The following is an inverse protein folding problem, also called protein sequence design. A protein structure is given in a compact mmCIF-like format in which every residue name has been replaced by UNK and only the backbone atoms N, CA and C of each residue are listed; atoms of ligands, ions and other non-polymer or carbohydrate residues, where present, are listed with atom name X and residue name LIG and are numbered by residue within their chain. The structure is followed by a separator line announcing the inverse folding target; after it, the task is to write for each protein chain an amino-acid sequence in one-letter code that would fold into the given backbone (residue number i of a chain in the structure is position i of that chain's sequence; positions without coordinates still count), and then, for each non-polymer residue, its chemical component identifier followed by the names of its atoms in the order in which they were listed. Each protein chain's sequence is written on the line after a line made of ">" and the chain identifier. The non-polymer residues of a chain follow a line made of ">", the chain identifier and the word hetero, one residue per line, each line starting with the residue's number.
data_IF_034559289080
#
_entry.id   IF_034559289080
#
_cell.length_a   1.000
_cell.length_b   1.000
_cell.length_c   1.000
_cell.angle_alpha   90.00
_cell.angle_beta   90.00
_cell.angle_gamma   90.00
#
_symmetry.space_group_name_H-M   'P 1'
#
loop_
_entity.id
_entity.type
_entity.pdbx_description
1 polymer ?
#
# COMPACT_ATOMS: atom_id res chain seq x y z
N UNK A 1 -14.33 48.05 33.78
CA UNK A 1 -12.59 49.01 34.07
C UNK A 1 -11.59 47.77 32.91
N UNK A 2 -11.30 48.18 32.05
CA UNK A 2 -11.92 47.68 30.33
C UNK A 2 -10.90 47.94 29.51
N UNK A 3 -10.61 47.60 27.78
CA UNK A 3 -12.32 47.21 27.73
C UNK A 3 -12.14 45.31 26.85
N UNK A 4 -13.63 45.45 27.12
CA UNK A 4 -14.34 43.86 26.95
C UNK A 4 -14.36 43.83 25.43
N UNK A 5 -13.60 43.30 24.58
CA UNK A 5 -14.27 43.08 23.15
C UNK A 5 -14.99 41.40 23.24
N UNK A 6 -16.00 41.67 23.10
CA UNK A 6 -16.45 39.82 22.46
C UNK A 6 -16.62 39.55 21.43
N UNK A 7 -15.41 39.14 20.59
CA UNK A 7 -15.31 38.27 19.56
C UNK A 7 -16.25 37.14 19.21
N UNK A 8 -17.03 37.65 18.57
CA UNK A 8 -17.81 36.02 18.14
C UNK A 8 -17.18 35.40 17.22
N UNK A 9 -17.28 33.80 17.00
CA UNK A 9 -16.41 32.89 16.67
C UNK A 9 -16.13 33.63 15.19
N UNK A 10 -15.42 34.02 14.87
CA UNK A 10 -15.39 33.72 13.30
C UNK A 10 -16.42 33.14 12.57
N UNK A 11 -17.37 33.51 11.56
CA UNK A 11 -18.04 32.48 10.94
C UNK A 11 -16.94 32.15 9.96
N UNK A 12 -17.28 30.76 9.72
CA UNK A 12 -16.76 29.83 8.64
C UNK A 12 -16.98 30.46 7.62
N UNK A 13 -16.29 31.65 7.21
CA UNK A 13 -16.29 31.93 5.82
C UNK A 13 -14.80 31.75 5.26
N UNK A 14 -15.27 30.90 3.78
CA UNK A 14 -13.99 30.88 3.11
C UNK A 14 -12.48 30.12 3.60
N UNK A 15 -12.76 29.17 3.99
CA UNK A 15 -12.11 27.66 3.62
C UNK A 15 -12.82 27.66 2.18
N UNK A 16 -12.32 27.40 1.39
CA UNK A 16 -13.46 26.62 0.69
C UNK A 16 -12.47 25.44 0.17
N UNK A 17 -13.65 24.60 1.25
CA UNK A 17 -13.24 23.26 1.56
C UNK A 17 -13.39 22.92 -0.29
N UNK A 18 -12.17 22.21 -0.83
CA UNK A 18 -11.52 21.40 -1.79
C UNK A 18 -12.82 20.23 -2.24
N UNK A 19 -13.94 20.86 -2.16
CA UNK A 19 -14.86 19.53 -2.92
C UNK A 19 -15.19 19.22 -4.21
N UNK A 20 -14.45 17.83 -4.64
CA UNK A 20 -14.66 17.30 -5.76
C UNK A 20 -16.04 17.05 -6.41
N UNK A 21 -17.04 17.82 -6.10
CA UNK A 21 -18.14 18.38 -6.79
C UNK A 21 -18.19 17.50 -8.44
N UNK A 22 -18.43 16.22 -8.60
CA UNK A 22 -18.68 15.86 -10.01
C UNK A 22 -17.23 15.55 -10.55
N UNK A 23 -15.80 14.74 -10.33
CA UNK A 23 -15.08 14.41 -10.71
C UNK A 23 -14.87 14.08 -12.28
N UNK A 24 -14.38 14.76 -13.45
CA UNK A 24 -13.85 14.03 -14.62
C UNK A 24 -14.20 12.83 -14.59
N UNK A 25 -14.72 11.93 -15.40
CA UNK A 25 -14.87 10.39 -15.73
C UNK A 25 -14.08 9.89 -16.44
N UNK A 26 -13.32 11.29 -17.43
CA UNK A 26 -11.95 10.84 -18.20
C UNK A 26 -10.97 10.72 -17.12
N UNK A 27 -10.73 11.11 -15.97
CA UNK A 27 -9.33 11.33 -15.13
C UNK A 27 -9.89 9.94 -14.12
N UNK A 28 -10.97 10.16 -13.56
CA UNK A 28 -11.43 9.41 -12.72
C UNK A 28 -12.66 8.02 -13.40
N UNK A 29 -12.92 7.16 -14.26
CA UNK A 29 -13.45 6.18 -14.98
C UNK A 29 -14.15 5.29 -13.95
N UNK A 30 -13.40 5.53 -12.82
CA UNK A 30 -14.92 4.60 -11.97
C UNK A 30 -14.96 5.51 -10.78
N UNK A 31 -15.22 7.05 -10.64
CA UNK A 31 -15.67 8.02 -9.78
C UNK A 31 -14.36 8.51 -8.91
N UNK A 32 -14.20 9.60 -7.88
CA UNK A 32 -13.69 9.53 -7.26
C UNK A 32 -12.86 9.08 -6.06
N UNK A 33 -11.69 8.47 -6.17
CA UNK A 33 -11.10 7.88 -5.48
C UNK A 33 -10.25 8.16 -4.22
N UNK A 34 -10.84 9.13 -3.44
CA UNK A 34 -11.11 9.23 -2.15
C UNK A 34 -10.48 8.79 -0.96
N UNK A 35 -9.70 8.84 0.43
CA UNK A 35 -9.62 7.95 1.52
C UNK A 35 -11.32 8.17 2.20
N UNK A 36 -12.22 8.19 1.70
CA UNK A 36 -13.43 9.42 2.05
C UNK A 36 -13.74 8.07 3.49
N UNK A 37 -13.91 9.01 4.55
CA UNK A 37 -14.69 8.66 5.83
C UNK A 37 -16.53 8.70 5.16
N UNK A 38 -17.23 8.19 4.75
CA UNK A 38 -18.39 8.18 4.69
C UNK A 38 -18.96 7.34 5.70
N UNK A 39 -20.50 8.36 6.31
CA UNK A 39 -21.11 8.21 7.14
C UNK A 39 -21.27 6.51 7.31
N UNK A 40 -21.42 5.95 8.45
CA UNK A 40 -21.95 4.63 9.11
C UNK A 40 -23.23 4.13 8.39
N UNK A 41 -23.12 2.88 7.59
CA UNK A 41 -24.40 2.42 6.47
C UNK A 41 -25.18 2.44 7.82
N UNK A 42 -25.90 2.66 8.46
CA UNK A 42 -27.04 2.84 9.71
C UNK A 42 -27.39 1.56 10.13
N UNK A 43 -28.11 0.96 8.67
CA UNK A 43 -28.91 0.05 8.81
C UNK A 43 -27.44 -1.83 8.60
N UNK A 44 -27.00 -1.56 8.78
CA UNK A 44 -25.76 -2.72 8.86
C UNK A 44 -25.11 -2.25 10.18
N UNK A 45 -24.95 -1.20 10.99
CA UNK A 45 -24.84 -1.37 12.66
C UNK A 45 -25.38 -2.15 13.44
N UNK A 46 -24.21 -3.35 13.99
CA UNK A 46 -25.00 -3.94 15.28
C UNK A 46 -24.61 -3.58 16.58
N UNK A 47 -25.22 -4.29 17.49
CA UNK A 47 -24.69 -3.62 19.21
C UNK A 47 -23.99 -4.45 19.33
N UNK A 48 -22.76 -3.76 20.12
CA UNK A 48 -21.63 -4.84 20.11
C UNK A 48 -21.68 -6.18 20.94
N UNK A 49 -22.84 -6.42 21.95
CA UNK A 49 -23.58 -7.21 22.51
C UNK A 49 -23.42 -8.55 21.44
N UNK A 50 -23.79 -8.02 20.32
CA UNK A 50 -24.33 -8.85 18.44
C UNK A 50 -22.54 -9.28 17.97
N UNK A 51 -21.47 -8.65 18.51
CA UNK A 51 -20.34 -8.69 17.62
C UNK A 51 -19.67 -10.37 18.09
N UNK A 52 -19.30 -10.81 17.54
CA UNK A 52 -18.27 -12.29 17.84
C UNK A 52 -17.35 -12.10 18.92
N UNK A 53 -17.17 -13.14 20.07
CA UNK A 53 -16.49 -13.10 21.13
C UNK A 53 -15.13 -13.62 20.51
N UNK A 54 -15.15 -14.24 19.70
CA UNK A 54 -13.77 -14.70 19.32
C UNK A 54 -13.51 -14.69 17.74
N UNK A 55 -12.08 -14.05 17.07
CA UNK A 55 -11.90 -13.91 15.27
C UNK A 55 -11.82 -15.22 15.07
N UNK A 56 -12.50 -16.24 13.97
CA UNK A 56 -12.08 -17.55 13.54
C UNK A 56 -11.82 -17.40 12.10
N UNK A 57 -11.13 -18.14 11.64
CA UNK A 57 -10.65 -18.87 10.12
C UNK A 57 -9.47 -18.48 9.71
N UNK A 58 -9.15 -18.42 8.68
CA UNK A 58 -7.54 -18.71 8.02
C UNK A 58 -6.43 -17.32 8.46
N UNK A 59 -7.20 -16.42 8.70
CA UNK A 59 -6.91 -15.50 9.01
C UNK A 59 -6.10 -15.19 10.45
N UNK A 60 -6.34 -16.29 11.35
CA UNK A 60 -6.04 -16.19 12.47
C UNK A 60 -4.96 -17.32 12.53
N UNK A 61 -3.39 -16.78 12.67
CA UNK A 61 -2.38 -17.80 12.84
C UNK A 61 -1.63 -16.83 13.83
N UNK A 62 -0.43 -17.96 13.92
CA UNK A 62 0.66 -17.90 15.15
C UNK A 62 1.89 -17.63 14.50
N UNK A 63 2.75 -17.01 14.87
CA UNK A 63 4.17 -16.92 14.20
C UNK A 63 4.98 -18.05 14.10
N UNK A 64 4.64 -19.22 14.61
CA UNK A 64 5.51 -20.62 15.39
C UNK A 64 4.61 -21.49 13.88
N UNK A 65 3.76 -20.96 13.03
CA UNK A 65 3.10 -22.01 11.94
C UNK A 65 3.93 -21.70 10.61
N UNK A 66 4.63 -20.70 10.55
CA UNK A 66 5.45 -19.59 9.43
C UNK A 66 6.80 -19.83 9.78
N UNK A 67 7.16 -19.50 10.70
CA UNK A 67 9.10 -19.29 11.36
C UNK A 67 9.73 -20.44 10.40
N UNK A 68 8.83 -21.69 10.54
CA UNK A 68 9.88 -23.18 10.65
C UNK A 68 9.61 -23.88 8.58
N UNK A 69 8.16 -22.75 8.04
CA UNK A 69 7.77 -23.64 7.19
C UNK A 69 7.18 -22.48 6.46
N UNK A 70 9.03 -21.76 5.39
CA UNK A 70 9.11 -20.51 4.28
C UNK A 70 8.54 -20.82 2.85
N UNK A 71 8.17 -22.40 2.88
CA UNK A 71 7.45 -22.56 1.66
C UNK A 71 6.08 -22.00 1.68
N UNK A 72 4.79 -21.80 3.20
CA UNK A 72 3.97 -21.44 2.74
C UNK A 72 3.53 -19.53 2.42
N UNK A 73 4.84 -19.39 2.90
CA UNK A 73 5.09 -17.48 2.11
C UNK A 73 5.69 -16.70 1.61
N UNK A 74 6.59 -17.33 1.25
CA UNK A 74 7.47 -17.46 -0.20
C UNK A 74 7.33 -18.13 -1.64
N UNK A 75 7.67 -16.61 -2.23
CA UNK A 75 7.81 -17.16 -3.93
C UNK A 75 8.88 -16.51 -4.30
N UNK A 76 9.56 -17.63 -4.67
CA UNK A 76 10.88 -17.40 -5.30
C UNK A 76 10.47 -17.21 -7.14
N UNK A 77 10.82 -15.94 -7.60
CA UNK A 77 10.66 -15.74 -8.93
C UNK A 77 11.71 -16.58 -9.60
N UNK A 78 10.69 -17.50 -10.78
CA UNK A 78 11.30 -18.13 -11.64
C UNK A 78 11.79 -17.33 -12.63
N UNK A 79 12.95 -18.06 -13.65
CA UNK A 79 13.49 -16.91 -14.83
C UNK A 79 12.61 -16.81 -15.78
N UNK A 80 11.25 -17.71 -15.83
CA UNK A 80 10.27 -17.32 -16.74
C UNK A 80 9.61 -15.93 -16.40
N UNK A 81 9.12 -16.57 -15.05
CA UNK A 81 8.16 -14.96 -14.57
C UNK A 81 8.95 -13.30 -14.25
N UNK A 82 10.36 -13.81 -14.42
CA UNK A 82 11.34 -12.83 -14.68
C UNK A 82 11.36 -12.35 -16.03
N UNK A 83 11.22 -12.85 -16.83
CA UNK A 83 11.42 -12.34 -18.72
C UNK A 83 9.94 -12.19 -18.79
N UNK A 84 8.51 -12.02 -18.17
CA UNK A 84 7.62 -11.90 -18.59
C UNK A 84 7.65 -10.76 -18.23
N UNK A 85 8.44 -10.34 -16.54
CA UNK A 85 8.45 -9.19 -15.91
C UNK A 85 8.52 -8.04 -16.53
N UNK A 86 9.75 -8.45 -16.93
CA UNK A 86 10.95 -7.91 -17.74
C UNK A 86 10.72 -7.29 -18.65
N UNK A 87 10.01 -8.06 -19.55
CA UNK A 87 9.26 -7.43 -20.92
C UNK A 87 7.81 -6.62 -20.84
N UNK A 88 7.07 -7.02 -19.43
CA UNK A 88 6.30 -6.45 -19.62
C UNK A 88 6.23 -4.61 -19.26
N UNK A 89 7.56 -4.68 -18.77
CA UNK A 89 7.93 -3.38 -17.70
C UNK A 89 8.73 -2.84 -19.04
N UNK A 90 9.38 -3.02 -19.95
CA UNK A 90 10.03 -2.49 -20.72
C UNK A 90 8.88 -1.88 -22.04
N UNK A 91 7.69 -3.15 -22.38
CA UNK A 91 6.79 -2.48 -22.95
C UNK A 91 6.03 -1.45 -23.09
N UNK A 92 6.06 -0.99 -21.51
CA UNK A 92 5.31 -0.13 -20.52
C UNK A 92 6.44 1.25 -20.52
N UNK A 93 7.60 1.06 -20.94
CA UNK A 93 8.16 2.35 -20.51
C UNK A 93 8.69 2.76 -22.03
N UNK A 94 8.73 1.60 -22.92
CA UNK A 94 8.41 2.08 -24.80
C UNK A 94 7.29 3.03 -24.92
N UNK A 95 6.64 2.49 -24.10
CA UNK A 95 4.99 3.14 -24.36
C UNK A 95 5.17 5.07 -24.23
N UNK A 96 5.92 5.05 -23.68
CA UNK A 96 6.17 6.49 -22.74
C UNK A 96 4.81 6.93 -21.90
N UNK A 97 4.42 5.98 -21.71
CA UNK A 97 2.54 6.26 -20.38
C UNK A 97 3.34 6.65 -19.28
N UNK A 98 2.79 7.85 -18.33
CA UNK A 98 3.68 8.14 -17.02
C UNK A 98 3.35 6.98 -16.33
N UNK A 99 4.10 6.56 -15.67
CA UNK A 99 3.83 5.83 -14.33
C UNK A 99 2.53 5.48 -13.88
N UNK A 100 2.38 7.37 -13.34
CA UNK A 100 0.53 7.21 -12.77
C UNK A 100 -0.43 6.58 -13.67
N UNK A 101 -0.20 6.72 -15.45
CA UNK A 101 -1.04 5.98 -15.86
C UNK A 101 -0.96 4.21 -15.72
N UNK A 102 -0.17 3.95 -15.45
CA UNK A 102 -0.02 1.81 -15.19
C UNK A 102 -0.66 1.34 -14.87
N UNK A 103 -1.58 0.39 -15.79
CA UNK A 103 -3.16 -0.63 -15.53
C UNK A 103 -2.63 -1.85 -16.17
N UNK A 104 -3.49 -2.49 -15.50
CA UNK A 104 -3.16 -3.91 -15.79
C UNK A 104 -2.96 -4.27 -17.45
N UNK A 105 -4.32 -3.42 -18.28
CA UNK A 105 -3.93 -3.43 -19.56
C UNK A 105 -3.09 -2.65 -20.21
N UNK A 106 -2.07 -2.11 -19.48
CA UNK A 106 -1.35 -1.33 -20.14
C UNK A 106 0.46 -1.83 -19.32
N UNK A 107 0.43 -3.33 -18.43
CA UNK A 107 1.29 -4.00 -18.26
C UNK A 107 0.45 -5.41 -18.32
N UNK A 108 0.52 -5.84 -19.31
CA UNK A 108 -0.22 -7.53 -19.90
C UNK A 108 0.86 -8.43 -19.16
N UNK A 109 0.23 -9.80 -18.06
CA UNK A 109 0.90 -10.58 -17.87
C UNK A 109 0.21 -11.60 -18.16
N UNK A 110 0.01 -12.52 -19.74
CA UNK A 110 -0.89 -13.24 -20.36
C UNK A 110 -0.59 -14.96 -19.23
N UNK A 111 0.39 -14.89 -19.03
CA UNK A 111 1.16 -16.54 -18.28
C UNK A 111 0.56 -16.73 -17.20
N UNK A 112 1.16 -17.46 -16.31
CA UNK A 112 1.22 -17.70 -15.17
C UNK A 112 1.18 -17.22 -14.15
N UNK A 113 2.11 -15.84 -14.39
CA UNK A 113 2.37 -15.04 -13.39
C UNK A 113 0.95 -14.06 -13.15
N UNK A 114 0.49 -13.58 -14.44
CA UNK A 114 -0.89 -13.15 -14.13
C UNK A 114 -2.04 -13.56 -13.18
N UNK A 115 -1.92 -15.36 -13.21
CA UNK A 115 -2.88 -16.35 -12.61
C UNK A 115 -2.65 -15.85 -11.29
N UNK A 116 -1.20 -16.13 -10.93
CA UNK A 116 -0.78 -16.04 -9.62
C UNK A 116 -0.50 -15.01 -8.74
N UNK A 117 -1.33 -13.74 -9.47
CA UNK A 117 -1.17 -12.42 -8.67
C UNK A 117 -2.96 -12.34 -8.67
N UNK A 118 -3.75 -12.78 -9.67
CA UNK A 118 -5.19 -12.77 -9.43
C UNK A 118 -5.41 -13.95 -7.74
N UNK A 119 -5.10 -14.89 -7.99
CA UNK A 119 -5.13 -15.94 -6.96
C UNK A 119 -4.69 -15.37 -5.91
N UNK A 120 -3.41 -14.56 -5.43
CA UNK A 120 -3.07 -14.32 -4.47
C UNK A 120 -3.82 -13.47 -3.69
N UNK A 121 -4.31 -12.35 -4.47
CA UNK A 121 -5.22 -11.03 -3.85
C UNK A 121 -6.17 -11.69 -3.12
N UNK A 122 -6.68 -13.01 -3.39
CA UNK A 122 -7.32 -13.61 -2.46
C UNK A 122 -6.31 -13.71 -1.48
N UNK A 123 -5.58 -14.47 -0.90
CA UNK A 123 -5.01 -15.16 0.33
C UNK A 123 -4.38 -14.01 1.01
N UNK A 124 -4.26 -12.79 0.28
CA UNK A 124 -3.94 -11.60 1.38
C UNK A 124 -4.94 -10.90 1.62
N UNK A 125 -6.54 -10.75 0.67
CA UNK A 125 -7.87 -10.29 1.41
C UNK A 125 -8.49 -10.94 2.33
N UNK A 126 -8.05 -12.47 2.16
CA UNK A 126 -9.14 -13.72 3.06
C UNK A 126 -8.23 -14.43 3.42
N UNK A 127 -7.53 -14.47 3.46
CA UNK A 127 -6.21 -16.03 4.01
C UNK A 127 -5.95 -15.27 5.17
N UNK A 128 -4.07 -15.45 4.85
CA UNK A 128 -3.34 -15.35 5.99
C UNK A 128 -2.84 -13.87 6.04
N UNK A 129 -2.84 -13.00 4.97
CA UNK A 129 -2.50 -12.28 4.99
C UNK A 129 -1.24 -11.15 4.64
N UNK A 130 -0.50 -12.01 3.79
CA UNK A 130 1.23 -11.87 3.81
C UNK A 130 1.84 -12.84 2.71
N UNK A 131 2.58 -12.51 2.16
CA UNK A 131 3.63 -13.01 1.11
C UNK A 131 4.51 -12.32 0.83
N UNK A 132 6.36 -13.01 0.77
CA UNK A 132 7.14 -12.35 0.68
C UNK A 132 7.59 -13.29 -0.94
N UNK A 133 8.08 -12.19 -1.76
CA UNK A 133 8.51 -12.46 -3.29
C UNK A 133 10.04 -12.20 -3.34
N UNK A 134 10.73 -13.13 -3.56
CA UNK A 134 12.22 -13.52 -4.06
C UNK A 134 12.67 -13.59 -5.26
N UNK A 135 13.76 -13.26 -5.23
CA UNK A 135 14.53 -12.96 -6.28
C UNK A 135 14.28 -11.73 -7.57
N UNK A 136 13.80 -10.66 -6.44
CA UNK A 136 13.11 -9.55 -7.76
C UNK A 136 14.38 -8.52 -8.00
N UNK A 137 15.04 -8.61 -9.77
CA UNK A 137 15.88 -8.30 -10.17
C UNK A 137 16.50 -6.67 -10.04
N UNK A 138 16.04 -6.04 -8.77
CA UNK A 138 16.71 -4.08 -8.75
C UNK A 138 17.75 -4.47 -8.66
N UNK A 139 19.00 -5.04 -8.66
CA UNK A 139 20.35 -4.31 -9.30
C UNK A 139 20.57 -4.50 -11.04
N UNK A 140 19.40 -5.62 -11.49
CA UNK A 140 19.92 -5.15 -12.87
C UNK A 140 19.32 -4.69 -13.81
N UNK A 141 17.84 -4.53 -13.25
CA UNK A 141 16.94 -3.43 -13.62
C UNK A 141 17.32 -1.78 -13.40
N UNK A 142 17.85 -1.81 -12.49
CA UNK A 142 18.01 -0.20 -11.66
C UNK A 142 16.78 0.35 -11.53
N UNK A 143 16.84 1.41 -10.21
CA UNK A 143 15.49 2.12 -9.63
C UNK A 143 14.43 2.12 -10.79
N UNK A 144 14.17 2.92 -12.09
CA UNK A 144 13.26 2.95 -12.97
C UNK A 144 12.41 2.10 -13.67
N UNK A 145 13.01 1.08 -13.97
CA UNK A 145 12.47 -0.25 -14.60
C UNK A 145 12.32 -0.95 -13.28
N UNK A 146 12.68 -0.99 -11.97
CA UNK A 146 12.41 -1.92 -11.00
C UNK A 146 10.99 -1.43 -10.38
N UNK A 147 10.94 0.13 -10.73
CA UNK A 147 9.44 0.69 -10.04
C UNK A 147 8.30 0.50 -11.19
N UNK A 148 8.80 0.56 -12.52
CA UNK A 148 7.98 0.10 -13.27
C UNK A 148 7.25 -1.68 -13.17
N UNK A 149 8.13 -2.23 -12.91
CA UNK A 149 7.94 -3.57 -12.68
C UNK A 149 7.20 -3.65 -11.51
N UNK A 150 7.46 -3.66 -10.18
CA UNK A 150 6.89 -3.34 -9.03
C UNK A 150 5.31 -2.56 -8.96
N UNK A 151 5.45 -1.47 -9.71
CA UNK A 151 3.68 -0.72 -10.00
C UNK A 151 2.77 -1.96 -10.88
N UNK A 152 4.06 -2.67 -12.02
CA UNK A 152 3.07 -3.62 -12.62
C UNK A 152 2.44 -4.56 -11.81
N UNK A 153 3.26 -5.39 -11.13
CA UNK A 153 2.65 -6.09 -10.39
C UNK A 153 1.40 -5.91 -9.72
N UNK A 154 1.56 -4.70 -8.91
CA UNK A 154 0.36 -4.13 -7.78
C UNK A 154 -0.95 -4.06 -8.61
N UNK A 155 -0.89 -3.93 -9.51
CA UNK A 155 -2.23 -3.40 -10.39
C UNK A 155 -3.00 -5.05 -10.60
N UNK A 156 -2.74 -5.84 -10.15
CA UNK A 156 -3.24 -7.10 -10.28
C UNK A 156 -3.93 -7.26 -9.06
N UNK A 157 -3.33 -6.77 -7.79
CA UNK A 157 -3.62 -6.77 -6.55
C UNK A 157 -4.64 -5.83 -6.37
N UNK A 158 -4.47 -4.42 -6.72
CA UNK A 158 -5.82 -3.68 -6.56
C UNK A 158 -4.81 -1.99 -7.59
N UNK A 159 -5.79 -1.06 -6.62
CA UNK A 159 -5.34 0.17 -7.41
C UNK A 159 -4.48 0.87 -6.40
N UNK A 160 -3.60 1.56 -6.77
CA UNK A 160 -2.48 2.33 -6.12
C UNK A 160 -3.53 3.74 -5.01
N UNK A 161 -3.42 3.77 -4.10
CA UNK A 161 -3.70 4.96 -3.40
C UNK A 161 -2.35 6.20 -3.07
N UNK A 162 -3.09 7.72 -2.79
CA UNK A 162 -2.32 8.37 -2.54
C UNK A 162 -1.54 7.94 -0.83
N UNK A 163 0.09 8.31 -0.51
CA UNK A 163 0.49 7.46 0.38
C UNK A 163 0.80 8.90 1.45
N UNK A 164 0.78 10.13 0.63
CA UNK A 164 0.93 11.45 1.51
C UNK A 164 0.04 12.56 0.34
N UNK A 165 -0.01 13.76 1.48
CA UNK A 165 -0.57 14.89 1.04
C UNK A 165 -0.29 15.62 -0.45
N UNK A 166 0.79 15.26 -1.26
CA UNK A 166 1.17 15.84 -2.30
C UNK A 166 0.62 14.43 -3.43
N UNK A 167 0.08 13.56 -3.07
CA UNK A 167 -0.33 12.99 -4.57
C UNK A 167 0.68 11.27 -5.01
N UNK A 168 1.68 11.40 -3.90
CA UNK A 168 2.76 10.28 -4.64
C UNK A 168 2.19 9.33 -4.14
N UNK A 169 1.95 8.05 -5.26
CA UNK A 169 1.63 6.81 -5.24
C UNK A 169 2.61 5.83 -4.33
N UNK A 170 4.09 5.90 -5.25
CA UNK A 170 5.14 5.27 -4.75
C UNK A 170 6.39 5.98 -3.57
N UNK A 171 6.54 5.74 -2.49
CA UNK A 171 7.78 6.54 -1.64
C UNK A 171 8.86 5.71 -1.42
N UNK A 172 9.74 6.53 -1.24
CA UNK A 172 11.12 5.52 -0.54
C UNK A 172 11.20 5.79 0.82
N UNK A 173 11.32 4.14 1.35
CA UNK A 173 11.25 4.42 3.01
C UNK A 173 12.78 4.12 2.89
N UNK A 174 13.44 5.02 3.61
CA UNK A 174 15.44 5.04 3.58
C UNK A 174 15.04 6.13 4.89
N UNK A 175 16.13 6.24 5.56
CA UNK A 175 17.42 6.98 6.46
C UNK A 175 17.34 8.26 5.45
N UNK A 176 17.39 9.50 6.07
CA UNK A 176 17.76 10.72 5.59
C UNK A 176 18.35 11.50 6.48
N UNK A 177 18.53 10.84 7.57
CA UNK A 177 19.27 11.58 8.95
C UNK A 177 18.26 12.77 9.47
N UNK A 178 16.85 12.68 9.80
CA UNK A 178 15.68 12.87 10.10
C UNK A 178 15.78 12.37 11.94
N UNK A 179 15.43 13.57 12.74
CA UNK A 179 15.66 13.24 14.08
C UNK A 179 14.22 13.06 14.40
N UNK A 180 14.08 11.46 14.50
CA UNK A 180 12.71 10.63 15.29
C UNK A 180 12.16 10.81 16.62
N UNK A 181 12.15 11.93 17.14
CA UNK A 181 12.09 12.56 18.36
C UNK A 181 10.81 13.40 17.69
N UNK A 182 10.91 14.04 16.52
CA UNK A 182 10.32 15.26 15.88
C UNK A 182 8.83 14.65 15.84
N UNK A 183 8.42 14.05 16.31
CA UNK A 183 6.75 12.91 15.91
C UNK A 183 5.87 13.92 14.85
N UNK A 184 5.83 15.38 15.30
CA UNK A 184 4.92 16.00 14.55
C UNK A 184 5.48 16.56 13.13
N UNK A 185 6.73 16.19 12.79
CA UNK A 185 7.38 16.81 11.59
C UNK A 185 7.99 15.65 11.06
N UNK A 186 8.86 14.55 11.26
CA UNK A 186 9.12 13.65 11.13
C UNK A 186 8.35 11.88 10.40
N UNK A 187 8.29 11.90 9.45
CA UNK A 187 7.57 10.41 9.22
C UNK A 187 8.94 9.53 9.70
N UNK A 188 8.44 8.38 10.65
CA UNK A 188 9.70 7.80 11.26
C UNK A 188 10.19 6.23 10.01
N UNK A 189 9.68 6.63 8.84
CA UNK A 189 10.14 5.90 7.27
C UNK A 189 11.47 6.94 6.94
N UNK A 190 11.40 7.54 7.31
CA UNK A 190 12.53 8.71 6.98
C UNK A 190 13.84 8.64 7.99
N UNK A 191 13.77 7.81 9.10
CA UNK A 191 14.74 7.54 9.96
C UNK A 191 15.39 6.17 10.01
N UNK A 192 16.22 5.98 11.15
CA UNK A 192 17.18 4.74 11.36
C UNK A 192 16.01 4.06 12.39
N UNK A 193 15.15 4.60 13.25
CA UNK A 193 14.45 4.31 14.27
C UNK A 193 13.40 3.03 14.25
N UNK A 194 13.11 2.39 15.05
CA UNK A 194 12.41 1.01 15.28
C UNK A 194 10.83 1.41 14.35
N UNK A 195 10.25 0.69 13.58
CA UNK A 195 8.97 1.19 13.21
C UNK A 195 7.83 0.18 13.82
N UNK A 196 7.03 0.68 15.26
CA UNK A 196 6.40 -0.45 15.75
C UNK A 196 5.27 -0.91 15.07
N UNK A 197 4.50 -2.00 15.30
CA UNK A 197 3.52 -2.50 14.46
C UNK A 197 2.25 -1.33 14.09
N UNK A 198 1.82 -1.56 12.87
CA UNK A 198 0.35 -0.41 12.62
C UNK A 198 0.18 -1.16 11.75
N UNK A 199 -1.36 -0.24 10.60
CA UNK A 199 -1.77 -0.96 9.90
C UNK A 199 -1.50 0.52 9.06
N UNK A 200 -1.68 -0.14 7.99
CA UNK A 200 -1.64 1.56 7.04
C UNK A 200 -2.90 1.69 6.59
N UNK A 201 -3.27 2.85 5.80
CA UNK A 201 -4.69 3.48 5.48
C UNK A 201 -4.89 2.65 3.98
N UNK A 202 -5.02 1.17 4.09
CA UNK A 202 -4.58 0.61 2.98
C UNK A 202 -5.44 -0.72 2.68
N UNK A 203 -6.40 -1.73 2.10
CA UNK A 203 -5.70 -2.69 2.07
C UNK A 203 -4.78 -3.32 1.82
N UNK A 204 -3.81 -3.60 1.26
CA UNK A 204 -2.49 -3.85 0.81
C UNK A 204 -1.63 -2.93 1.27
N UNK A 205 -0.72 -3.26 2.01
CA UNK A 205 0.80 -2.15 1.52
C UNK A 205 1.54 -3.78 1.11
N UNK A 206 2.68 -2.94 0.07
CA UNK A 206 3.73 -3.68 -0.75
C UNK A 206 5.24 -2.98 -0.14
N UNK A 207 6.12 -3.49 -0.37
CA UNK A 207 7.32 -3.21 0.33
C UNK A 207 8.69 -3.63 -1.03
N UNK A 208 8.77 -2.91 -1.96
CA UNK A 208 10.77 -3.42 -2.82
C UNK A 208 11.36 -3.32 -2.06
N UNK A 209 12.37 -3.99 -1.66
CA UNK A 209 14.32 -3.65 -1.30
C UNK A 209 14.59 -3.62 -2.53
N UNK A 210 15.00 -2.51 -2.12
CA UNK A 210 16.15 -1.60 -3.48
C UNK A 210 17.72 -2.13 -3.11
N UNK A 211 18.28 -1.73 -1.44
CA UNK A 211 19.01 -1.87 -1.28
C UNK A 211 19.05 -2.58 0.14
N UNK A 212 19.72 -3.35 0.95
CA UNK A 212 19.54 -4.08 2.70
C UNK A 212 20.45 -2.68 3.24
N UNK A 213 19.73 -2.36 4.36
CA UNK A 213 20.05 -1.87 5.29
C UNK A 213 21.55 -2.95 6.02
N UNK A 214 22.79 -2.37 6.48
CA UNK A 214 23.59 -2.79 6.68
C UNK A 214 23.82 -3.64 8.45
N UNK A 215 22.98 -3.20 9.12
CA UNK A 215 22.15 -3.74 10.32
C UNK A 215 21.21 -3.70 10.28
N UNK A 216 20.25 -4.26 11.09
CA UNK A 216 18.81 -4.23 11.21
C UNK A 216 17.76 -3.72 9.99
N UNK A 217 16.88 -3.56 9.97
CA UNK A 217 15.98 -3.00 8.94
C UNK A 217 15.37 -4.61 8.56
N UNK A 218 15.09 -5.34 9.44
CA UNK A 218 14.15 -6.82 9.70
C UNK A 218 12.51 -6.19 9.40
N UNK A 219 12.04 -7.00 8.56
CA UNK A 219 10.24 -6.73 8.37
C UNK A 219 9.53 -7.38 9.45
N UNK A 220 8.81 -7.07 10.92
CA UNK A 220 8.23 -8.18 11.40
C UNK A 220 6.59 -8.37 10.84
N UNK A 221 5.86 -8.77 10.98
CA UNK A 221 4.62 -9.14 10.80
C UNK A 221 4.12 -10.18 12.35
N UNK A 222 2.52 -9.81 12.37
CA UNK A 222 1.79 -10.39 13.10
C UNK A 222 0.26 -10.45 12.88
N UNK A 223 -0.53 -11.28 13.19
CA UNK A 223 -1.86 -11.19 12.73
C UNK A 223 -2.48 -11.04 13.69
N UNK A 224 -3.39 -9.86 13.53
CA UNK A 224 -4.26 -8.49 14.62
C UNK A 224 -5.71 -9.42 15.18
N UNK A 225 -5.86 -10.15 14.39
CA UNK A 225 -7.06 -11.53 14.54
C UNK A 225 -6.28 -12.35 15.28
N UNK A 226 -5.37 -13.14 15.47
CA UNK A 226 -5.01 -14.11 16.57
C UNK A 226 -4.70 -13.85 18.43
#
# INVERSE_FOLDING_TARGET
>A
MAPTAVQSPLEASQFTSYTYHNPSPKVFPDGVKTAGQFDPIYNQLAPYSAFPKEITGPTVWHAEEYKNNPERWTHPFSDDEIAEISKAADDFIASATPLTGITKEKFPLPSATGRLLHSLRHELLNGKGFILFKGFPVEKWGLHKSAVAYMGLGTYLGYFVSQNSRGHVLGHVKDVGEDSRQIDKVRIYRTNARQFFHADDSDIVGLLCIARALEGGESDLVSSHA
#
